data_IF_207374930664
#
_entry.id   IF_207374930664
#
_cell.length_a   1.000
_cell.length_b   1.000
_cell.length_c   1.000
_cell.angle_alpha   90.00
_cell.angle_beta   90.00
_cell.angle_gamma   90.00
#
_symmetry.space_group_name_H-M   'P 1'
#
loop_
_entity.id
_entity.type
_entity.pdbx_description
1 polymer ?
#
# COMPACT_ATOMS: atom_id res chain seq x y z
N UNK A 1 5.53 -18.91 -4.57
CA UNK A 1 5.48 -17.70 -5.00
C UNK A 1 4.76 -17.00 -4.27
N UNK A 2 5.95 -15.58 -4.12
CA UNK A 2 5.60 -14.22 -4.18
C UNK A 2 4.83 -13.41 -4.60
N UNK A 3 3.05 -13.28 -3.74
CA UNK A 3 2.27 -12.73 -4.90
C UNK A 3 1.34 -12.25 -3.59
N UNK A 4 0.57 -11.23 -3.82
CA UNK A 4 -0.93 -10.84 -2.94
C UNK A 4 -1.12 -11.60 -1.88
N UNK A 5 -0.20 -13.02 -1.55
CA UNK A 5 -1.17 -13.67 -0.48
C UNK A 5 0.53 -14.18 0.36
N UNK A 6 1.44 -12.87 0.17
CA UNK A 6 2.71 -13.56 0.96
C UNK A 6 2.09 -12.98 2.30
N UNK A 7 2.78 -13.71 3.57
CA UNK A 7 2.45 -13.00 4.86
C UNK A 7 3.60 -12.06 5.23
N UNK A 8 4.47 -11.37 3.94
CA UNK A 8 5.17 -9.90 4.19
C UNK A 8 5.01 -8.96 3.71
N UNK A 9 3.81 -8.73 3.78
CA UNK A 9 2.75 -6.95 3.01
C UNK A 9 3.10 -5.93 3.86
N UNK A 10 3.92 -5.07 3.50
CA UNK A 10 3.77 -4.16 4.24
C UNK A 10 2.34 -3.41 4.59
N UNK A 11 2.29 -3.09 5.67
CA UNK A 11 1.23 -1.90 5.88
C UNK A 11 1.06 -0.74 6.38
N UNK A 12 0.69 0.27 6.05
CA UNK A 12 -0.08 1.23 6.91
C UNK A 12 -0.35 1.34 8.48
N UNK A 13 0.08 1.63 9.20
CA UNK A 13 -0.22 1.19 10.28
C UNK A 13 -0.32 2.62 11.37
N UNK A 14 -1.80 2.69 12.42
CA UNK A 14 -2.33 4.21 12.96
C UNK A 14 -2.50 3.53 14.29
N UNK A 15 -2.72 4.45 15.27
CA UNK A 15 -2.86 4.37 16.40
C UNK A 15 -4.79 3.91 16.15
N UNK A 16 -5.06 2.85 17.69
CA UNK A 16 -6.64 2.55 17.30
C UNK A 16 -7.62 4.21 17.36
N UNK A 17 -7.08 5.22 18.07
CA UNK A 17 -7.58 5.93 18.55
C UNK A 17 -7.97 7.47 17.10
N UNK A 18 -6.59 6.87 16.14
CA UNK A 18 -7.22 7.65 14.71
C UNK A 18 -7.06 6.92 13.67
N UNK A 19 -7.53 5.54 13.49
CA UNK A 19 -7.67 4.85 12.35
C UNK A 19 -8.77 5.48 11.29
N UNK A 20 -9.63 6.20 11.96
CA UNK A 20 -10.49 6.78 11.10
C UNK A 20 -10.50 8.25 10.98
N UNK A 21 -9.26 8.97 11.33
CA UNK A 21 -9.30 10.10 10.63
C UNK A 21 -9.24 10.64 9.51
N UNK A 22 -10.19 11.28 8.74
CA UNK A 22 -9.75 11.30 7.80
C UNK A 22 -8.56 11.83 6.81
N UNK A 23 -7.81 12.08 7.32
CA UNK A 23 -6.13 12.10 6.82
C UNK A 23 -5.56 10.54 6.53
N UNK A 24 -6.26 9.71 7.52
CA UNK A 24 -5.65 8.80 7.11
C UNK A 24 -6.45 7.92 5.91
N UNK A 25 -7.78 8.23 6.48
CA UNK A 25 -8.40 7.75 4.87
C UNK A 25 -7.95 8.51 3.65
N UNK A 26 -7.41 9.54 3.60
CA UNK A 26 -7.11 10.01 2.06
C UNK A 26 -5.88 9.80 1.83
N UNK A 27 -4.94 9.01 2.78
CA UNK A 27 -3.88 8.17 2.92
C UNK A 27 -3.55 7.18 2.39
N UNK A 28 -4.45 6.63 3.09
CA UNK A 28 -4.60 5.25 2.43
C UNK A 28 -5.18 4.61 0.92
N UNK A 29 -5.81 5.75 0.78
CA UNK A 29 -6.49 5.98 -0.86
C UNK A 29 -5.55 6.34 -1.72
N UNK A 30 -4.92 7.06 -1.30
CA UNK A 30 -3.69 7.52 -2.15
C UNK A 30 -2.66 6.54 -1.98
N UNK A 31 -2.79 5.73 -1.08
CA UNK A 31 -1.30 4.61 -1.32
C UNK A 31 -1.71 3.67 -2.11
N UNK A 32 -3.15 3.35 -2.35
CA UNK A 32 -3.47 2.34 -3.03
C UNK A 32 -4.10 2.83 -4.00
N UNK A 33 -3.57 3.58 -4.69
CA UNK A 33 -4.61 4.30 -5.91
C UNK A 33 -3.72 3.71 -7.65
N UNK A 34 -4.12 3.58 -8.87
CA UNK A 34 -3.94 3.33 -9.41
C UNK A 34 -1.86 3.94 -9.66
N UNK A 35 -2.33 5.20 -9.66
CA UNK A 35 -0.98 6.01 -9.91
C UNK A 35 -0.01 5.28 -9.24
N UNK A 36 -0.05 5.39 -7.81
CA UNK A 36 0.87 4.34 -7.07
C UNK A 36 1.02 2.97 -7.59
N UNK A 37 0.86 2.43 -7.90
CA UNK A 37 0.37 1.14 -8.58
C UNK A 37 1.39 1.09 -9.65
N UNK A 38 1.24 1.61 -10.62
CA UNK A 38 2.01 2.50 -12.02
C UNK A 38 3.17 2.59 -11.56
N UNK A 39 3.40 3.43 -10.35
CA UNK A 39 4.81 4.28 -10.08
C UNK A 39 5.62 2.78 -9.54
N UNK A 40 5.09 1.89 -8.60
CA UNK A 40 5.85 0.95 -7.78
C UNK A 40 6.50 0.31 -9.15
N UNK A 41 5.39 -0.31 -9.88
CA UNK A 41 6.04 -1.49 -11.12
C UNK A 41 7.15 -0.62 -11.84
N UNK A 42 6.66 0.53 -12.34
CA UNK A 42 7.89 1.30 -13.16
C UNK A 42 9.32 1.48 -12.38
N UNK A 43 9.10 1.80 -11.46
CA UNK A 43 10.17 2.56 -10.13
C UNK A 43 11.23 1.20 -10.03
N UNK A 44 10.48 -0.06 -9.31
CA UNK A 44 11.17 -1.26 -9.02
C UNK A 44 11.24 -3.04 -9.88
N UNK A 45 10.16 -2.35 -10.87
CA UNK A 45 11.07 -3.47 -12.17
C UNK A 45 10.56 -4.72 -11.49
N UNK A 46 9.65 -5.20 -10.99
CA UNK A 46 9.51 -6.50 -9.90
C UNK A 46 10.11 -6.86 -8.43
N UNK A 47 11.06 -5.88 -8.14
CA UNK A 47 11.67 -5.76 -6.92
C UNK A 47 10.51 -5.42 -5.43
N UNK A 48 9.59 -4.95 -6.29
CA UNK A 48 8.61 -4.49 -5.25
C UNK A 48 7.47 -4.82 -5.95
N UNK A 49 6.36 -5.36 -5.52
CA UNK A 49 5.22 -5.88 -6.02
C UNK A 49 3.70 -5.10 -5.28
N UNK A 50 2.89 -4.56 -6.07
CA UNK A 50 1.74 -3.89 -5.30
C UNK A 50 1.21 -5.07 -4.40
N UNK A 51 0.32 -4.87 -3.12
CA UNK A 51 -0.05 -6.03 -2.39
C UNK A 51 -2.02 -5.31 -2.61
N UNK A 52 -2.32 -4.68 -3.49
CA UNK A 52 -3.61 -4.35 -3.45
C UNK A 52 -4.13 -3.69 -5.38
#
# INVERSE_FOLDING_TARGET
MEGADSPYVNFLVTREDNAHADAIEKLSKALTSQEVKDFINKKYEGAVLPAF
#
